data_IF_429326821828
#
_entry.id   IF_429326821828
#
_cell.length_a   1.000
_cell.length_b   1.000
_cell.length_c   1.000
_cell.angle_alpha   90.00
_cell.angle_beta   90.00
_cell.angle_gamma   90.00
#
_symmetry.space_group_name_H-M   'P 1'
#
loop_
_entity.id
_entity.type
_entity.pdbx_description
1 polymer ?
#
# COMPACT_ATOMS: atom_id res chain seq x y z
N UNK A 1 17.26 0.89 7.37
CA UNK A 1 15.93 0.40 6.11
C UNK A 1 15.16 1.24 6.08
N UNK A 2 14.98 1.11 4.75
CA UNK A 2 13.45 1.68 3.96
C UNK A 2 12.78 0.62 3.17
N UNK A 3 11.94 0.69 3.41
CA UNK A 3 10.54 -0.02 2.69
C UNK A 3 9.41 0.35 1.91
N UNK A 4 9.49 0.35 0.54
CA UNK A 4 8.06 0.71 -0.02
C UNK A 4 7.10 -0.04 -0.41
N UNK A 5 5.96 -0.27 -0.21
CA UNK A 5 4.90 -1.91 0.24
C UNK A 5 4.06 -1.40 -1.32
N UNK A 6 3.84 -1.36 -2.15
CA UNK A 6 2.90 -1.06 -3.69
C UNK A 6 2.14 -2.55 -3.83
N UNK A 7 0.75 -2.15 -4.11
CA UNK A 7 -0.34 -3.25 -4.26
C UNK A 7 -1.52 -2.84 -4.31
N UNK A 8 -2.74 -3.14 -5.05
CA UNK A 8 -4.07 -2.91 -5.29
C UNK A 8 -4.31 -3.36 -3.79
N UNK A 9 -6.06 -2.63 -3.72
CA UNK A 9 -7.13 -2.87 -2.42
C UNK A 9 -7.06 -4.23 -2.17
N UNK A 10 -7.05 -4.53 -0.73
CA UNK A 10 -7.35 -5.91 -0.13
C UNK A 10 -6.25 -7.16 -0.73
N UNK A 11 -4.81 -6.19 -1.22
CA UNK A 11 -3.50 -7.31 -1.22
C UNK A 11 -2.77 -7.75 -0.50
N UNK A 12 -3.28 -6.94 1.40
CA UNK A 12 -2.75 -7.25 2.17
C UNK A 12 -1.23 -6.19 2.48
N UNK A 13 -1.48 -5.13 1.62
CA UNK A 13 0.05 -4.01 1.60
C UNK A 13 -0.20 -3.61 3.16
N UNK A 14 -1.14 -3.02 4.10
CA UNK A 14 -1.14 -2.56 5.06
C UNK A 14 -0.76 -3.45 6.25
N UNK A 15 -0.96 -5.10 5.94
CA UNK A 15 -0.65 -6.10 7.01
C UNK A 15 0.86 -5.82 7.27
N UNK A 16 1.30 -6.47 5.64
CA UNK A 16 2.48 -6.48 5.44
C UNK A 16 3.13 -5.06 6.41
N UNK A 17 3.04 -3.72 6.10
CA UNK A 17 3.49 -2.90 6.36
C UNK A 17 3.79 -2.36 7.81
N UNK A 18 2.18 -2.38 8.42
CA UNK A 18 2.34 -2.90 9.56
C UNK A 18 3.26 -3.62 10.26
N UNK A 19 2.96 -4.90 9.77
CA UNK A 19 4.33 -6.04 10.67
C UNK A 19 5.71 -5.54 10.86
N UNK A 20 6.21 -4.88 8.55
CA UNK A 20 7.44 -4.69 9.17
C UNK A 20 7.41 -3.57 10.24
N UNK A 21 6.72 -2.25 10.29
CA UNK A 21 7.11 -1.37 10.94
C UNK A 21 7.07 -1.74 12.17
N UNK A 22 6.32 -2.82 13.51
CA UNK A 22 6.50 -3.26 14.31
C UNK A 22 7.75 -4.13 14.26
N UNK A 23 7.95 -5.03 13.43
CA UNK A 23 9.27 -5.70 13.22
C UNK A 23 10.37 -5.05 13.63
N UNK A 24 10.43 -4.17 12.75
CA UNK A 24 11.65 -3.12 12.73
C UNK A 24 11.93 -1.78 13.52
N UNK A 25 10.68 -1.55 14.39
CA UNK A 25 10.36 -0.22 14.97
C UNK A 25 10.50 1.30 13.98
N UNK A 26 10.31 0.74 13.08
CA UNK A 26 10.10 2.24 12.02
C UNK A 26 8.74 2.22 11.93
N UNK A 27 8.78 3.90 11.60
CA UNK A 27 7.53 4.43 11.47
C UNK A 27 7.05 4.49 10.48
N UNK A 28 5.44 4.07 9.79
CA UNK A 28 4.60 3.88 9.02
C UNK A 28 4.07 4.98 8.35
N UNK A 29 3.84 5.19 6.88
CA UNK A 29 2.76 5.94 6.42
C UNK A 29 2.13 5.20 5.77
N UNK A 30 0.96 5.73 5.64
CA UNK A 30 -0.03 5.15 5.08
C UNK A 30 -0.59 6.48 3.77
N UNK A 31 0.05 5.84 2.76
CA UNK A 31 -0.16 6.90 1.70
C UNK A 31 -1.36 7.76 1.57
N UNK A 32 -3.04 6.61 1.54
CA UNK A 32 -3.94 7.23 2.03
C UNK A 32 -4.35 8.39 2.83
N UNK A 33 -3.37 8.68 4.34
CA UNK A 33 -3.58 9.37 5.23
C UNK A 33 -2.86 11.36 4.31
N UNK A 34 -2.09 11.33 3.17
CA UNK A 34 -2.02 12.34 2.60
C UNK A 34 -2.20 12.79 1.30
N UNK A 35 -2.98 11.92 0.52
CA UNK A 35 -3.88 11.98 -0.14
C UNK A 35 -5.61 12.34 -0.14
N UNK A 36 -6.06 11.80 1.07
CA UNK A 36 -7.02 12.26 1.79
C UNK A 36 -7.38 13.72 2.34
N UNK A 37 -7.93 14.08 2.14
CA UNK A 37 -8.35 15.46 3.45
C UNK A 37 -8.82 14.84 4.65
N UNK A 38 -8.20 15.28 5.88
CA UNK A 38 -8.50 14.34 7.15
C UNK A 38 -9.93 14.78 7.20
N UNK A 39 -10.55 13.84 8.16
CA UNK A 39 -12.18 14.16 8.19
C UNK A 39 -13.41 14.15 7.19
N UNK A 40 -12.50 14.36 5.93
CA UNK A 40 -14.03 14.23 4.85
C UNK A 40 -13.66 13.01 3.77
N UNK A 41 -15.31 12.55 3.27
CA UNK A 41 -15.01 11.35 2.60
C UNK A 41 -14.56 11.50 1.33
N UNK A 42 -13.49 11.03 1.01
CA UNK A 42 -13.15 11.22 -0.68
C UNK A 42 -12.85 12.40 -1.31
N UNK A 43 -12.85 13.62 -0.61
CA UNK A 43 -12.01 14.53 -0.94
C UNK A 43 -10.39 14.52 -1.05
N UNK A 44 -9.84 14.48 -1.82
CA UNK A 44 -8.63 14.42 -2.41
C UNK A 44 -7.94 15.89 -1.96
N UNK A 45 -6.52 15.81 -1.50
CA UNK A 45 -5.74 16.87 -1.18
C UNK A 45 -5.32 17.35 -2.79
N UNK A 46 -3.89 18.32 -3.14
CA UNK A 46 -3.11 18.36 -4.03
C UNK A 46 -2.09 17.64 -4.17
N UNK A 47 -2.18 17.16 -5.36
CA UNK A 47 -0.83 16.14 -6.09
C UNK A 47 0.66 16.58 -5.13
N UNK A 48 0.87 18.04 -5.22
CA UNK A 48 2.12 18.67 -4.92
C UNK A 48 1.83 18.34 -3.18
N UNK A 49 0.54 19.05 -2.31
CA UNK A 49 0.60 18.71 -1.35
C UNK A 49 1.09 17.28 -0.81
N UNK A 50 0.54 16.04 -0.90
CA UNK A 50 0.68 14.95 -1.21
C UNK A 50 2.31 14.28 -1.13
N UNK A 51 3.24 14.97 -2.20
CA UNK A 51 4.23 14.85 -2.41
C UNK A 51 5.11 15.21 -1.46
N UNK A 52 4.69 16.40 -1.27
CA UNK A 52 5.41 17.45 -0.11
C UNK A 52 5.61 16.67 0.79
N UNK A 53 4.41 16.53 1.48
CA UNK A 53 4.46 15.53 2.95
C UNK A 53 5.04 13.83 2.79
N UNK A 54 4.70 13.42 1.78
CA UNK A 54 5.95 12.12 1.79
C UNK A 54 7.49 12.44 1.68
N UNK A 55 7.73 13.54 0.72
CA UNK A 55 8.99 13.96 0.95
C UNK A 55 9.39 14.37 1.97
N UNK A 56 8.68 15.15 2.86
CA UNK A 56 8.91 15.54 4.73
C UNK A 56 9.29 14.40 5.28
N UNK A 57 8.84 13.34 4.99
CA UNK A 57 8.24 11.87 6.07
C UNK A 57 9.98 11.53 5.53
N UNK A 58 10.08 11.14 4.34
CA UNK A 58 11.10 10.37 3.45
C UNK A 58 12.28 10.77 4.18
N UNK A 59 12.56 12.49 4.33
CA UNK A 59 13.73 12.58 4.53
C UNK A 59 14.19 12.69 5.76
N UNK A 60 13.20 13.25 6.54
CA UNK A 60 13.10 13.41 7.85
C UNK A 60 13.95 12.23 9.01
N UNK A 61 13.56 10.82 8.19
CA UNK A 61 13.49 9.67 9.32
C UNK A 61 14.79 8.93 8.41
N UNK A 62 16.03 8.13 9.00
CA UNK A 62 16.92 7.13 8.36
C UNK A 62 16.26 5.88 8.08
N UNK A 63 15.17 5.14 9.08
CA UNK A 63 14.46 4.11 8.69
C UNK A 63 13.11 4.18 8.68
N UNK A 64 12.49 3.65 7.46
CA UNK A 64 10.45 3.91 7.37
C UNK A 64 10.29 2.94 6.41
N UNK A 65 8.35 2.86 6.79
CA UNK A 65 8.07 2.27 5.75
C UNK A 65 6.55 3.03 5.06
N UNK A 66 7.02 2.83 3.73
CA UNK A 66 5.19 3.64 3.34
C UNK A 66 4.22 2.84 2.90
N UNK A 67 3.63 2.42 2.88
CA UNK A 67 2.72 1.58 1.85
C UNK A 67 1.44 2.52 0.90
N UNK A 68 0.73 2.03 0.05
CA UNK A 68 -0.13 2.51 -0.67
C UNK A 68 -0.20 1.77 -2.02
N UNK A 69 -1.10 2.25 -2.69
CA UNK A 69 -2.06 1.98 -4.09
C UNK A 69 -1.62 3.06 -5.15
N UNK A 70 -0.89 4.20 -5.01
CA UNK A 70 -0.37 5.43 -5.73
C UNK A 70 0.79 4.96 -6.30
N UNK A 71 1.44 4.92 -7.27
CA UNK A 71 2.09 4.06 -8.27
C UNK A 71 3.16 5.60 -8.52
N UNK A 72 2.28 6.69 -8.87
CA UNK A 72 3.61 8.20 -8.74
C UNK A 72 3.91 8.65 -7.44
N UNK A 73 3.11 8.28 -6.16
CA UNK A 73 3.70 8.66 -4.61
C UNK A 73 4.81 7.93 -4.41
N UNK A 74 4.58 6.32 -5.05
CA UNK A 74 5.61 4.77 -4.35
C UNK A 74 7.16 5.76 -5.50
N UNK A 75 7.35 6.15 -6.84
CA UNK A 75 7.68 6.29 -7.48
C UNK A 75 8.92 7.73 -6.51
N UNK A 76 7.77 8.44 -6.02
CA UNK A 76 8.77 9.82 -5.29
C UNK A 76 9.45 9.09 -3.67
N UNK A 77 8.77 8.14 -3.63
CA UNK A 77 9.41 7.34 -2.01
C UNK A 77 10.64 6.43 -3.07
N UNK A 78 10.57 6.01 -3.98
CA UNK A 78 11.73 4.89 -4.85
C UNK A 78 12.93 6.51 -4.62
N UNK A 79 12.95 7.29 -5.09
CA UNK A 79 14.18 8.34 -4.98
C UNK A 79 14.98 7.85 -3.62
N UNK A 80 14.63 7.79 -2.45
CA UNK A 80 15.23 7.00 -1.24
C UNK A 80 15.74 6.28 -1.05
N UNK A 81 15.85 5.01 -2.16
CA UNK A 81 16.47 3.86 -2.67
C UNK A 81 15.76 2.91 -1.33
N UNK A 82 14.78 2.70 -1.06
CA UNK A 82 13.99 1.50 -0.42
C UNK A 82 14.39 0.40 -1.03
N UNK A 83 13.91 -0.67 -0.19
CA UNK A 83 13.29 -1.58 -0.51
C UNK A 83 12.01 -1.82 -1.52
N UNK A 84 11.58 -2.22 -2.57
CA UNK A 84 10.23 -2.38 -3.33
C UNK A 84 9.73 -3.72 -3.40
N UNK A 85 8.48 -3.77 -2.24
CA UNK A 85 7.83 -5.06 -2.27
C UNK A 85 6.22 -4.44 -2.79
N UNK A 86 6.53 -5.33 -4.26
CA UNK A 86 5.41 -5.40 -4.50
C UNK A 86 4.10 -6.51 -4.42
N UNK A 87 3.02 -6.21 -3.74
CA UNK A 87 2.26 -7.51 -3.62
C UNK A 87 1.14 -7.58 -4.72
N UNK A 88 0.96 -8.25 -5.25
CA UNK A 88 0.01 -8.81 -6.33
C UNK A 88 -0.58 -10.35 -6.41
N UNK A 89 -1.07 -10.60 -5.39
CA UNK A 89 -1.94 -12.16 -5.11
C UNK A 89 -2.53 -12.28 -6.19
N UNK A 90 -3.29 -11.30 -6.89
CA UNK A 90 -4.48 -11.78 -7.68
C UNK A 90 -5.82 -11.43 -7.58
N UNK A 91 -6.09 -11.40 -8.09
CA UNK A 91 -7.79 -10.48 -8.27
C UNK A 91 -8.46 -11.45 -6.92
N UNK A 92 -8.52 -12.68 -7.09
CA UNK A 92 -9.34 -13.15 -6.23
C UNK A 92 -9.04 -13.75 -4.73
N UNK A 93 -7.70 -12.92 -4.75
CA UNK A 93 -7.35 -13.29 -3.07
C UNK A 93 -7.43 -11.54 -2.59
N UNK A 94 -7.06 -10.79 -3.66
CA UNK A 94 -7.76 -9.42 -2.87
C UNK A 94 -9.24 -9.31 -2.78
N UNK A 95 -10.24 -9.48 -3.56
CA UNK A 95 -11.87 -9.86 -3.39
C UNK A 95 -11.70 -10.67 -2.36
N UNK A 96 -11.61 -11.85 -2.00
CA UNK A 96 -12.02 -12.66 -0.96
C UNK A 96 -10.95 -11.45 0.72
N UNK A 97 -9.92 -11.05 0.46
CA UNK A 97 -9.41 -10.35 1.38
C UNK A 97 -10.05 -8.99 1.74
N UNK A 98 -11.27 -8.34 1.17
CA UNK A 98 -11.75 -7.41 1.01
C UNK A 98 -13.10 -7.72 1.82
N UNK A 99 -14.07 -8.90 1.52
CA UNK A 99 -14.63 -9.59 1.70
C UNK A 99 -14.95 -9.73 3.41
N UNK A 100 -13.62 -10.19 3.94
CA UNK A 100 -13.07 -10.33 5.26
C UNK A 100 -12.85 -8.89 6.11
N UNK A 101 -12.75 -8.12 5.54
CA UNK A 101 -12.29 -7.29 6.23
C UNK A 101 -13.18 -7.26 7.42
N UNK A 102 -12.42 -6.77 8.87
CA UNK A 102 -13.13 -6.67 10.36
C UNK A 102 -13.63 -5.23 10.10
N UNK A 103 -14.49 -4.52 10.44
CA UNK A 103 -14.77 -3.30 10.96
C UNK A 103 -13.99 -1.96 10.98
N UNK A 104 -14.15 -1.18 10.24
CA UNK A 104 -12.41 -0.05 10.28
C UNK A 104 -13.56 1.08 10.92
N UNK A 105 -13.46 1.47 12.47
CA UNK A 105 -14.21 2.03 12.53
C UNK A 105 -13.85 3.38 12.78
N UNK A 106 -12.68 3.59 12.17
CA UNK A 106 -11.87 5.20 11.61
C UNK A 106 -12.09 5.12 10.57
N UNK A 107 -13.09 4.37 9.40
CA UNK A 107 -13.16 4.77 8.18
C UNK A 107 -14.69 5.31 7.73
N UNK A 108 -15.61 4.41 8.28
CA UNK A 108 -17.07 4.24 8.49
C UNK A 108 -17.43 4.72 10.26
N UNK A 109 -18.71 5.29 9.75
CA UNK A 109 -19.75 5.12 10.87
C UNK A 109 -20.00 4.21 11.39
N UNK A 110 -20.18 3.31 10.60
CA UNK A 110 -20.98 2.13 11.10
C UNK A 110 -20.76 0.68 10.38
N UNK A 111 -20.93 -0.57 10.73
CA UNK A 111 -21.16 -1.54 9.79
C UNK A 111 -21.49 -1.72 8.63
N UNK A 112 -22.67 -1.18 8.67
CA UNK A 112 -23.90 -1.17 7.65
C UNK A 112 -23.40 -0.19 6.99
N UNK A 113 -22.73 0.71 6.90
CA UNK A 113 -21.97 1.87 6.04
C UNK A 113 -21.03 1.70 5.28
N UNK A 114 -19.91 0.50 5.65
CA UNK A 114 -19.17 -0.27 5.31
C UNK A 114 -19.40 -1.51 4.29
N UNK A 115 -20.67 -2.32 4.89
CA UNK A 115 -20.83 -3.50 3.95
C UNK A 115 -22.03 -2.30 2.85
N UNK A 116 -22.59 -1.28 2.84
CA UNK A 116 -23.10 -0.70 1.49
C UNK A 116 -22.17 -0.54 0.36
N UNK A 117 -20.69 0.03 0.88
CA UNK A 117 -19.54 0.69 0.26
C UNK A 117 -18.68 -0.53 -0.42
N UNK A 118 -19.28 -1.81 0.36
CA UNK A 118 -18.63 -2.99 -0.51
C UNK A 118 -18.39 -3.51 -1.72
N UNK A 119 -19.85 -3.57 -2.22
CA UNK A 119 -20.11 -3.98 -3.64
C UNK A 119 -19.12 -2.75 -4.40
N UNK A 120 -19.09 -1.29 -4.03
CA UNK A 120 -17.98 -0.52 -5.18
C UNK A 120 -16.72 -0.86 -4.64
N UNK A 121 -16.25 -1.25 -3.52
CA UNK A 121 -14.85 -1.43 -3.38
C UNK A 121 -14.42 -2.73 -4.52
N UNK A 122 -15.10 -3.83 -4.35
CA UNK A 122 -15.03 -4.95 -4.98
C UNK A 122 -14.98 -4.94 -6.78
N UNK A 123 -15.96 -4.11 -6.85
CA UNK A 123 -16.02 -3.62 -8.42
C UNK A 123 -14.25 -2.88 -8.90
N UNK A 124 -14.15 -1.99 -7.73
CA UNK A 124 -12.81 -0.79 -7.77
C UNK A 124 -11.31 -2.34 -8.23
N UNK A 125 -11.21 -3.31 -6.98
CA UNK A 125 -10.66 -3.85 -6.86
C UNK A 125 -10.30 -4.95 -8.26
N UNK A 126 -11.84 -5.05 -9.26
CA UNK A 126 -12.00 -6.22 -10.04
C UNK A 126 -11.41 -4.95 -11.36
N UNK A 127 -11.68 -3.65 -11.02
CA UNK A 127 -11.28 -3.00 -12.02
C UNK A 127 -9.55 -2.66 -12.61
N UNK A 128 -9.20 -2.72 -11.64
CA UNK A 128 -7.12 -2.55 -11.27
C UNK A 128 -6.80 -3.44 -12.17
N UNK A 129 -7.50 -4.58 -12.75
CA UNK A 129 -6.69 -5.25 -13.37
C UNK A 129 -6.79 -5.27 -14.97
N UNK A 130 -7.95 -4.00 -15.78
CA UNK A 130 -8.39 -3.80 -16.39
C UNK A 130 -8.25 -2.30 -16.63
N UNK A 131 -8.77 -1.50 -15.75
CA UNK A 131 -8.18 -0.05 -15.97
C UNK A 131 -6.63 0.19 -16.03
N UNK A 132 -6.27 1.76 -16.78
CA UNK A 132 -5.16 2.42 -16.70
C UNK A 132 -4.89 3.44 -15.49
N UNK A 133 -3.62 3.79 -15.81
CA UNK A 133 -3.25 4.77 -15.09
C UNK A 133 -2.41 4.55 -13.53
N UNK A 134 -2.53 5.70 -12.46
CA UNK A 134 -1.44 5.11 -11.36
C UNK A 134 -2.05 3.77 -10.15
N UNK A 135 -3.29 3.36 -10.18
CA UNK A 135 -3.62 2.60 -9.16
C UNK A 135 -4.67 1.36 -10.26
N UNK A 136 -3.61 1.02 -11.13
CA UNK A 136 -4.13 -0.20 -12.11
C UNK A 136 -2.56 -1.50 -11.92
N UNK A 137 -2.93 -2.06 -12.38
CA UNK A 137 -1.75 -3.38 -12.76
C UNK A 137 -0.89 -2.82 -13.60
N UNK A 138 -1.13 -2.28 -14.62
CA UNK A 138 -0.43 -1.43 -15.36
C UNK A 138 0.42 -0.78 -15.48
N UNK A 139 -0.34 0.25 -14.08
CA UNK A 139 0.61 1.49 -13.60
C UNK A 139 1.81 1.17 -12.29
N UNK A 140 0.85 -0.14 -11.38
CA UNK A 140 2.16 -0.80 -10.90
C UNK A 140 3.42 -1.49 -11.26
N UNK A 141 2.65 -2.29 -12.43
CA UNK A 141 4.16 -3.38 -12.98
C UNK A 141 5.11 -2.37 -13.53
N UNK A 142 4.45 -0.96 -13.97
CA UNK A 142 5.84 -0.17 -14.67
C UNK A 142 6.57 0.66 -13.75
N UNK A 143 6.07 0.59 -12.71
CA UNK A 143 6.89 1.36 -11.29
C UNK A 143 7.73 0.72 -10.96
N UNK A 144 7.22 -0.76 -10.25
CA UNK A 144 8.14 -1.66 -10.71
C UNK A 144 9.21 -2.45 -11.13
N UNK A 145 9.05 -2.06 -12.55
CA UNK A 145 9.96 -2.79 -13.87
C UNK A 145 11.21 -1.65 -13.85
N UNK A 146 10.58 -0.26 -13.73
CA UNK A 146 11.43 0.91 -14.21
C UNK A 146 12.23 0.94 -12.47
N UNK A 147 12.02 0.88 -11.18
CA UNK A 147 12.72 0.76 -10.54
C UNK A 147 14.18 -0.55 -10.52
N UNK A 148 15.52 0.45 -10.36
CA UNK A 148 16.37 -0.75 -10.63
C UNK A 148 17.16 -0.75 -9.23
N UNK A 149 16.59 -0.46 -7.92
CA UNK A 149 16.72 -0.96 -6.89
C UNK A 149 16.71 -2.29 -6.37
N UNK A 150 16.35 -2.36 -5.13
CA UNK A 150 15.89 -3.82 -4.51
C UNK A 150 14.67 -4.01 -4.58
N UNK A 151 14.09 -5.25 -5.31
CA UNK A 151 12.77 -5.12 -4.68
C UNK A 151 12.13 -6.43 -5.44
N UNK A 152 11.05 -6.63 -4.62
CA UNK A 152 10.83 -7.94 -5.33
C UNK A 152 9.05 -7.66 -5.02
N UNK A 153 8.46 -8.86 -6.11
CA UNK A 153 6.71 -9.28 -6.39
C UNK A 153 6.83 -10.54 -5.11
N UNK A 154 5.73 -10.29 -4.84
CA UNK A 154 5.21 -10.97 -3.77
C UNK A 154 3.45 -11.49 -4.20
N UNK A 155 3.65 -12.64 -4.48
CA UNK A 155 2.02 -12.97 -5.24
C UNK A 155 1.55 -14.24 -4.24
N UNK A 156 1.80 -14.73 -3.13
CA UNK A 156 0.85 -15.01 -2.55
C UNK A 156 1.33 -14.49 -1.25
N UNK A 157 0.33 -14.89 -0.27
CA UNK A 157 0.53 -14.31 0.99
C UNK A 157 1.56 -14.59 2.25
N UNK A 158 2.28 -13.66 2.34
CA UNK A 158 3.79 -13.82 3.39
C UNK A 158 3.08 -14.63 4.65
N UNK A 159 3.50 -15.30 5.23
CA UNK A 159 3.66 -15.56 6.31
C UNK A 159 4.37 -14.52 6.98
N UNK A 160 4.33 -14.33 8.59
CA UNK A 160 4.26 -13.19 9.01
C UNK A 160 4.43 -13.75 10.60
N UNK A 161 3.72 -14.83 11.26
CA UNK A 161 4.19 -15.33 12.18
C UNK A 161 4.16 -16.83 12.18
N UNK A 162 5.46 -17.40 12.81
CA UNK A 162 6.76 -17.24 12.50
C UNK A 162 7.38 -16.32 11.23
N UNK A 163 7.72 -15.35 11.16
CA UNK A 163 8.40 -15.12 9.69
C UNK A 163 9.30 -16.08 8.82
N UNK A 164 8.66 -16.06 7.27
CA UNK A 164 10.04 -17.06 6.58
C UNK A 164 11.15 -16.46 6.74
N UNK A 165 12.16 -17.28 6.32
CA UNK A 165 13.35 -16.70 5.86
C UNK A 165 13.37 -15.70 4.61
N UNK A 166 12.34 -16.24 3.27
CA UNK A 166 12.14 -15.06 2.25
C UNK A 166 11.69 -13.66 3.46
N UNK A 167 10.64 -13.75 3.69
CA UNK A 167 10.51 -12.40 4.17
C UNK A 167 11.54 -11.33 5.22
N UNK A 168 12.23 -12.49 6.13
CA UNK A 168 13.24 -11.58 6.72
C UNK A 168 14.58 -11.47 5.66
N UNK A 169 14.48 -12.09 4.43
CA UNK A 169 15.60 -11.86 3.42
C UNK A 169 15.36 -10.38 2.87
N UNK A 170 13.87 -10.12 3.02
CA UNK A 170 13.54 -8.50 2.32
C UNK A 170 13.92 -7.59 2.92
N UNK A 171 14.23 -8.07 4.36
CA UNK A 171 14.76 -6.54 5.39
C UNK A 171 16.13 -6.40 5.34
N UNK A 172 17.51 -7.40 5.05
CA UNK A 172 18.26 -7.58 5.05
C UNK A 172 19.40 -7.34 3.81
#
# INVERSE_FOLDING_TARGET
MRVAVLGNSGSGKSTLAGWIAGYTCAPLLDLDTVVWEPGKIAVARSPEAARSDLHAFCSAKKHWVVEGCYASLIDTALEYSPVLIFLNPGEGQCISNCRARPWEAHKYASRAEQDQQLALLLSWVSEYYTRDGDMSLTGHQACFNAYTGRKVEVTVRPQLDPPSAEVLAWLN
#
